data_IF_269496280169
#
_entry.id   IF_269496280169
#
_cell.length_a   1.000
_cell.length_b   1.000
_cell.length_c   1.000
_cell.angle_alpha   90.00
_cell.angle_beta   90.00
_cell.angle_gamma   90.00
#
_symmetry.space_group_name_H-M   'P 1'
#
loop_
_entity.id
_entity.type
_entity.pdbx_description
1 polymer ?
#
# COMPACT_ATOMS: atom_id res chain seq x y z
N UNK A 1 -25.40 5.49 -1.65
CA UNK A 1 -24.60 5.51 -2.84
C UNK A 1 -25.17 5.03 -4.26
N UNK A 2 -25.39 5.94 -4.97
CA UNK A 2 -26.47 4.75 -6.02
C UNK A 2 -25.07 4.75 -6.96
N UNK A 3 -25.72 2.85 -7.56
CA UNK A 3 -24.95 2.22 -8.80
C UNK A 3 -25.15 3.24 -9.90
N UNK A 4 -24.06 2.95 -10.56
CA UNK A 4 -24.82 3.41 -12.61
C UNK A 4 -25.98 2.55 -12.95
N UNK A 5 -27.28 3.65 -13.73
CA UNK A 5 -28.48 2.81 -13.71
C UNK A 5 -27.63 1.98 -15.03
N UNK A 6 -26.76 1.52 -15.42
CA UNK A 6 -26.14 0.56 -16.31
C UNK A 6 -24.81 0.44 -16.16
N UNK A 7 -23.92 -0.66 -16.00
CA UNK A 7 -22.65 -1.16 -16.42
C UNK A 7 -22.21 -0.35 -17.52
N UNK A 8 -20.69 -0.09 -17.66
CA UNK A 8 -20.12 0.55 -19.37
C UNK A 8 -19.76 -0.89 -19.69
N UNK A 9 -20.30 -0.86 -21.19
CA UNK A 9 -19.65 -1.86 -22.29
C UNK A 9 -18.07 -1.35 -23.01
N UNK A 10 -17.56 -0.56 -22.64
CA UNK A 10 -15.57 -0.21 -22.78
C UNK A 10 -15.38 0.77 -21.44
N UNK A 11 -14.08 0.59 -21.54
CA UNK A 11 -13.19 1.89 -20.89
C UNK A 11 -11.74 1.85 -21.56
N UNK A 12 -11.15 2.38 -21.56
CA UNK A 12 -9.68 2.47 -21.55
C UNK A 12 -8.85 1.68 -20.50
N UNK A 13 -9.42 1.81 -19.39
CA UNK A 13 -8.60 0.83 -18.50
C UNK A 13 -9.25 0.36 -17.43
N UNK A 14 -9.51 -0.79 -17.40
CA UNK A 14 -9.99 -1.71 -16.47
C UNK A 14 -9.00 -1.95 -15.10
N UNK A 15 -9.03 -1.85 -13.92
CA UNK A 15 -8.75 -2.20 -12.74
C UNK A 15 -9.48 -3.25 -12.15
N UNK A 16 -9.33 -4.24 -11.89
CA UNK A 16 -9.69 -5.42 -11.03
C UNK A 16 -9.60 -5.53 -9.42
N UNK A 17 -10.04 -5.27 -8.77
CA UNK A 17 -9.90 -5.04 -7.55
C UNK A 17 -9.90 -3.64 -6.84
N UNK A 18 -10.67 -3.41 -5.62
CA UNK A 18 -10.87 -2.37 -4.46
C UNK A 18 -10.05 -2.24 -3.35
N UNK A 19 -8.76 -2.86 -3.62
CA UNK A 19 -7.93 -2.60 -2.68
C UNK A 19 -6.65 -1.64 -2.62
N UNK A 20 -6.20 -1.29 -1.83
CA UNK A 20 -4.93 -0.04 -1.78
C UNK A 20 -4.39 0.34 -3.32
N UNK A 21 -4.11 -0.94 -3.52
CA UNK A 21 -3.12 -1.13 -4.92
C UNK A 21 -3.97 -0.95 -6.48
N UNK A 22 -5.37 -1.31 -5.98
CA UNK A 22 -5.97 -0.71 -7.34
C UNK A 22 -6.49 0.56 -7.02
N UNK A 23 -6.95 1.20 -5.95
CA UNK A 23 -7.06 2.47 -5.39
C UNK A 23 -6.00 3.35 -5.75
N UNK A 24 -5.20 2.73 -5.56
CA UNK A 24 -3.68 3.80 -5.95
C UNK A 24 -3.22 3.96 -7.44
N UNK A 25 -3.27 3.35 -7.93
CA UNK A 25 -3.75 3.03 -9.52
C UNK A 25 -4.73 4.32 -10.24
N UNK A 26 -5.87 3.79 -9.79
CA UNK A 26 -6.91 4.89 -10.25
C UNK A 26 -6.85 5.88 -9.85
N UNK A 27 -6.58 6.30 -8.80
CA UNK A 27 -5.82 8.04 -8.17
C UNK A 27 -4.84 8.25 -9.43
N UNK A 28 -3.66 6.87 -8.91
CA UNK A 28 -2.52 8.07 -10.09
C UNK A 28 -3.09 8.52 -12.16
N UNK A 29 -3.85 7.31 -12.09
CA UNK A 29 -4.59 7.49 -13.86
C UNK A 29 -4.96 8.81 -13.68
N UNK A 30 -5.88 9.02 -12.92
CA UNK A 30 -6.42 10.33 -12.47
C UNK A 30 -5.55 11.68 -12.68
N UNK A 31 -5.01 11.70 -11.79
CA UNK A 31 -3.67 12.75 -11.59
C UNK A 31 -2.77 12.76 -13.07
N UNK A 32 -2.74 11.95 -13.76
CA UNK A 32 -2.58 11.82 -15.20
C UNK A 32 -3.77 12.37 -16.75
N UNK A 33 -4.68 12.61 -16.04
CA UNK A 33 -5.79 12.94 -16.58
C UNK A 33 -6.34 12.08 -17.49
N UNK A 34 -6.43 10.81 -16.79
CA UNK A 34 -7.10 9.56 -17.28
C UNK A 34 -8.52 8.85 -16.71
N UNK A 35 -9.36 9.88 -17.58
CA UNK A 35 -10.45 9.62 -16.54
C UNK A 35 -11.36 7.84 -17.00
N UNK A 36 -11.13 7.97 -18.22
CA UNK A 36 -11.84 6.97 -18.89
C UNK A 36 -11.64 5.35 -18.00
N UNK A 37 -11.74 5.17 -16.95
CA UNK A 37 -11.08 4.15 -15.91
C UNK A 37 -12.71 3.72 -15.27
N UNK A 38 -12.47 2.31 -15.51
CA UNK A 38 -13.31 1.77 -14.76
C UNK A 38 -12.31 0.62 -13.60
N UNK A 39 -12.73 0.93 -12.32
CA UNK A 39 -12.36 -0.08 -11.65
C UNK A 39 -13.43 -0.90 -10.48
N UNK A 40 -13.85 -2.45 -10.98
CA UNK A 40 -14.41 -3.31 -10.40
C UNK A 40 -13.72 -3.86 -9.07
N UNK A 41 -14.78 -4.06 -7.96
CA UNK A 41 -14.81 -4.78 -6.91
C UNK A 41 -15.79 -5.62 -6.68
N UNK A 42 -15.13 -6.81 -6.53
CA UNK A 42 -16.46 -7.90 -6.05
C UNK A 42 -17.36 -7.96 -4.97
N UNK A 43 -16.49 -6.59 -3.91
CA UNK A 43 -17.76 -6.44 -2.38
C UNK A 43 -17.74 -5.25 -2.59
N UNK A 44 -17.93 -4.77 -1.52
CA UNK A 44 -17.24 -3.01 -1.21
C UNK A 44 -16.05 -2.68 -0.92
N UNK A 45 -15.85 -1.30 -1.42
CA UNK A 45 -14.40 -0.93 -1.19
C UNK A 45 -13.93 -0.76 0.69
N UNK A 46 -13.01 -1.18 0.90
CA UNK A 46 -12.44 -1.33 1.69
C UNK A 46 -13.12 -2.59 2.47
N UNK A 47 -13.44 -3.37 2.50
CA UNK A 47 -14.69 -4.49 2.91
C UNK A 47 -13.59 -5.09 3.86
N UNK A 48 -14.20 -5.73 5.30
CA UNK A 48 -13.35 -6.21 5.98
C UNK A 48 -12.31 -7.57 6.11
N UNK A 49 -12.77 -8.05 4.66
CA UNK A 49 -11.91 -9.65 4.20
C UNK A 49 -10.24 -9.29 3.47
N UNK A 50 -10.76 -7.62 3.07
CA UNK A 50 -9.88 -7.30 2.09
C UNK A 50 -8.43 -7.00 3.22
N UNK A 51 -7.17 -7.47 2.63
CA UNK A 51 -5.95 -7.50 3.50
C UNK A 51 -5.54 -5.34 3.51
N UNK A 52 -6.29 -4.65 2.70
CA UNK A 52 -6.31 -3.16 3.16
C UNK A 52 -7.50 -3.26 4.21
N UNK A 53 -7.82 -3.82 4.75
CA UNK A 53 -8.99 -3.30 5.52
C UNK A 53 -7.90 -3.08 7.14
N UNK A 54 -9.00 -1.98 7.52
CA UNK A 54 -8.18 -1.47 9.48
C UNK A 54 -8.09 -0.14 9.41
N UNK A 55 -7.09 0.58 10.06
CA UNK A 55 -7.06 2.17 10.52
C UNK A 55 -5.55 2.25 9.96
N UNK A 56 -4.62 1.32 10.01
CA UNK A 56 -3.66 1.09 10.14
C UNK A 56 -2.47 0.37 9.17
N UNK A 57 -1.91 0.80 8.64
CA UNK A 57 -0.94 0.25 7.64
C UNK A 57 1.13 0.81 8.53
N UNK A 58 1.96 -0.69 8.96
CA UNK A 58 3.31 0.34 8.80
C UNK A 58 3.92 0.13 7.89
N UNK A 59 4.62 1.82 7.79
CA UNK A 59 5.57 1.74 6.85
C UNK A 59 6.91 1.56 7.42
N UNK A 60 7.93 1.51 6.66
CA UNK A 60 9.44 1.53 7.37
C UNK A 60 10.38 1.60 5.72
N UNK A 61 11.42 1.87 6.13
CA UNK A 61 12.54 1.55 5.17
C UNK A 61 13.19 0.82 5.67
N UNK A 62 13.38 -0.05 6.44
CA UNK A 62 14.34 -1.14 7.56
C UNK A 62 14.54 -2.32 6.45
N UNK A 63 14.68 -2.79 5.49
CA UNK A 63 15.10 -3.84 5.29
C UNK A 63 16.55 -4.41 5.08
N UNK A 64 16.64 -5.63 4.85
CA UNK A 64 17.77 -6.55 4.99
C UNK A 64 17.94 -7.10 3.34
N UNK A 65 16.72 -6.52 2.65
CA UNK A 65 16.59 -6.41 1.36
C UNK A 65 16.93 -5.04 0.44
N UNK A 66 18.27 -4.76 -0.34
CA UNK A 66 18.48 -3.74 -0.47
C UNK A 66 17.73 -3.12 -1.73
N UNK A 67 16.62 -4.02 -2.22
CA UNK A 67 15.95 -3.31 -3.39
C UNK A 67 14.54 -3.41 -2.69
N UNK A 68 14.25 -3.94 -1.69
CA UNK A 68 12.95 -3.47 -1.40
C UNK A 68 13.16 -1.97 -0.26
N UNK A 69 14.21 -2.23 0.20
CA UNK A 69 14.73 -0.63 0.95
C UNK A 69 15.00 0.71 0.19
N UNK A 70 15.26 0.16 -1.18
CA UNK A 70 15.32 1.08 -2.23
C UNK A 70 13.89 1.57 -2.57
N UNK A 71 13.02 0.40 -3.00
CA UNK A 71 11.46 0.80 -2.93
C UNK A 71 10.75 1.78 -2.08
N UNK A 72 10.97 1.36 -0.87
CA UNK A 72 10.29 1.81 0.78
C UNK A 72 10.94 3.37 0.15
N UNK A 73 12.45 3.89 0.42
CA UNK A 73 12.59 4.83 0.08
C UNK A 73 11.94 6.13 -1.16
N UNK A 74 11.61 5.14 -2.26
CA UNK A 74 10.86 6.10 -3.05
C UNK A 74 9.35 6.20 -3.04
N UNK A 75 8.60 4.75 -2.35
CA UNK A 75 7.80 5.00 -1.64
C UNK A 75 7.33 6.06 -0.47
N UNK A 76 8.18 6.34 0.22
CA UNK A 76 8.27 7.50 1.16
C UNK A 76 8.25 8.91 0.45
N UNK A 77 9.23 8.58 -0.96
CA UNK A 77 9.06 10.16 -1.17
C UNK A 77 7.94 10.91 -1.78
N UNK A 78 7.17 9.47 -2.62
CA UNK A 78 5.76 9.49 -3.00
C UNK A 78 4.85 9.92 -1.99
N UNK A 79 4.52 9.29 -1.04
CA UNK A 79 3.94 9.61 0.14
C UNK A 79 4.02 11.07 0.15
N UNK A 80 4.83 11.60 0.26
CA UNK A 80 4.70 12.95 0.54
C UNK A 80 3.98 13.96 -0.01
N UNK A 81 4.41 13.25 -1.55
CA UNK A 81 3.30 13.92 -2.91
C UNK A 81 1.77 14.02 -2.66
N UNK A 82 2.00 12.50 -1.91
CA UNK A 82 0.11 12.31 -2.00
C UNK A 82 -0.42 13.14 -0.91
N UNK A 83 0.69 13.31 0.42
CA UNK A 83 -0.16 14.21 1.42
C UNK A 83 -0.10 15.63 1.23
N UNK A 84 0.59 16.10 0.43
CA UNK A 84 1.02 17.67 -0.76
C UNK A 84 -0.95 17.63 -1.09
N UNK A 85 -1.12 16.63 -1.83
CA UNK A 85 -2.18 16.46 -2.72
C UNK A 85 -3.48 16.19 -2.18
N UNK A 86 -3.59 15.35 -1.27
CA UNK A 86 -4.64 15.40 -0.29
C UNK A 86 -5.30 16.58 0.54
N UNK A 87 -3.76 17.65 0.90
CA UNK A 87 -3.90 18.76 2.08
C UNK A 87 -4.39 18.20 3.70
N UNK A 88 -3.76 17.16 3.88
CA UNK A 88 -4.03 16.12 4.95
C UNK A 88 -2.88 15.16 5.30
N UNK A 89 -2.17 15.26 6.73
CA UNK A 89 -1.46 14.01 6.84
C UNK A 89 -1.90 12.53 6.59
N UNK A 90 -1.55 12.06 6.11
CA UNK A 90 -1.88 10.45 5.62
C UNK A 90 -0.98 9.10 6.29
N UNK A 91 0.33 9.72 6.59
CA UNK A 91 1.06 8.86 7.97
C UNK A 91 1.13 9.54 9.24
N UNK A 92 1.61 8.21 10.11
CA UNK A 92 2.34 9.11 11.52
C UNK A 92 3.08 8.66 11.86
N UNK A 93 4.28 8.99 11.94
CA UNK A 93 5.98 9.25 12.16
C UNK A 93 6.16 8.93 13.28
N UNK A 94 6.25 7.63 13.98
CA UNK A 94 6.62 7.47 15.66
C UNK A 94 7.73 6.43 15.94
N UNK A 95 8.21 6.41 14.96
CA UNK A 95 9.31 5.42 14.47
C UNK A 95 8.92 3.89 14.42
N UNK A 96 9.68 3.28 13.96
CA UNK A 96 9.32 1.38 14.65
C UNK A 96 10.74 0.71 15.22
N UNK A 97 10.83 0.19 16.30
CA UNK A 97 11.55 -0.81 16.76
C UNK A 97 11.67 -2.29 16.36
N UNK A 98 12.59 -2.65 15.66
CA UNK A 98 13.05 -4.36 15.28
C UNK A 98 13.88 -4.36 16.22
N UNK A 99 13.81 -5.61 17.13
CA UNK A 99 14.61 -5.88 18.22
C UNK A 99 14.23 -7.37 18.28
N UNK A 100 15.38 -8.46 18.89
CA UNK A 100 15.29 -9.63 18.59
C UNK A 100 16.87 -9.74 19.42
N UNK A 101 17.19 -11.62 18.80
CA UNK A 101 18.43 -11.75 18.80
C UNK A 101 19.56 -11.42 17.87
N UNK A 102 20.45 -11.07 17.93
CA UNK A 102 21.62 -10.88 16.87
C UNK A 102 22.03 -12.24 16.41
N UNK A 103 21.32 -12.71 15.41
CA UNK A 103 22.02 -13.85 14.74
C UNK A 103 21.44 -13.34 12.98
N UNK A 104 22.37 -14.71 12.71
CA UNK A 104 22.59 -14.37 10.70
C UNK A 104 21.38 -14.75 9.90
N UNK A 105 20.74 -15.67 10.27
CA UNK A 105 19.34 -15.83 9.79
C UNK A 105 19.00 -14.88 8.85
N UNK A 106 18.69 -15.18 7.78
CA UNK A 106 17.63 -14.10 6.68
C UNK A 106 16.29 -14.91 6.62
N UNK A 107 15.38 -13.95 7.32
CA UNK A 107 13.94 -14.22 6.91
C UNK A 107 13.35 -13.53 6.19
N UNK A 108 12.08 -13.70 5.94
CA UNK A 108 11.21 -12.75 4.92
C UNK A 108 10.92 -11.54 5.64
N UNK A 109 11.01 -11.36 7.12
CA UNK A 109 11.11 -9.82 7.77
C UNK A 109 12.09 -9.12 7.86
N UNK A 110 13.73 -10.04 7.46
CA UNK A 110 15.02 -9.81 7.27
C UNK A 110 15.46 -10.16 8.65
N UNK A 111 16.86 -9.84 8.98
CA UNK A 111 17.53 -9.71 10.09
C UNK A 111 18.01 -8.61 10.57
N UNK A 112 18.20 -8.46 12.22
CA UNK A 112 18.85 -6.97 12.37
C UNK A 112 20.53 -6.91 11.61
N UNK A 113 21.31 -7.51 11.80
CA UNK A 113 22.48 -7.48 10.83
C UNK A 113 22.92 -7.21 9.68
N UNK A 114 21.41 -8.02 9.08
CA UNK A 114 21.13 -7.34 7.51
C UNK A 114 20.59 -6.09 6.99
N UNK A 115 19.18 -5.83 7.94
CA UNK A 115 18.75 -4.49 8.01
C UNK A 115 19.82 -3.11 8.40
N UNK A 116 20.81 -3.73 9.28
CA UNK A 116 21.37 -2.61 10.02
C UNK A 116 22.78 -2.37 8.77
N UNK A 117 23.14 -3.42 7.98
CA UNK A 117 24.34 -3.73 6.81
C UNK A 117 23.41 -2.53 5.74
N UNK A 118 22.04 -3.13 5.28
CA UNK A 118 21.47 -2.14 4.07
C UNK A 118 21.28 -0.22 4.60
N UNK A 119 20.70 0.03 5.95
CA UNK A 119 20.43 0.71 6.14
C UNK A 119 22.28 1.52 6.03
N UNK A 120 22.87 1.07 6.58
CA UNK A 120 24.10 1.55 6.43
C UNK A 120 24.74 2.17 4.82
N UNK A 121 24.49 1.39 4.13
CA UNK A 121 25.10 1.54 2.69
C UNK A 121 24.26 2.30 2.08
N UNK A 122 22.47 2.27 2.15
CA UNK A 122 21.86 3.54 1.47
C UNK A 122 21.60 4.55 2.20
N UNK A 123 22.26 5.41 3.73
CA UNK A 123 22.27 6.45 4.45
C UNK A 123 20.80 6.99 5.14
N UNK A 124 20.31 5.30 5.68
CA UNK A 124 19.16 5.79 6.15
C UNK A 124 19.13 5.74 7.58
N UNK A 125 18.92 6.90 8.56
CA UNK A 125 18.76 6.61 9.92
C UNK A 125 18.41 6.18 10.62
N UNK A 126 19.03 5.17 11.48
CA UNK A 126 18.47 4.64 13.00
C UNK A 126 19.36 4.89 14.24
N UNK A 127 18.81 4.00 14.97
CA UNK A 127 19.52 4.02 16.30
C UNK A 127 20.12 2.92 16.83
N UNK A 128 21.11 2.00 17.16
CA UNK A 128 21.25 0.43 17.19
C UNK A 128 21.50 0.90 18.89
N UNK A 129 20.39 -0.14 19.68
CA UNK A 129 20.25 -0.19 21.15
C UNK A 129 20.10 -1.64 21.27
N UNK A 130 20.68 -1.65 22.71
CA UNK A 130 21.14 -2.60 23.40
C UNK A 130 19.72 -2.75 24.07
N UNK A 131 19.64 -4.03 25.18
CA UNK A 131 18.62 -4.51 25.98
C UNK A 131 17.99 -3.46 26.76
N UNK A 132 18.88 -2.80 27.14
CA UNK A 132 18.99 -2.02 28.78
C UNK A 132 18.23 -0.72 27.96
N UNK A 133 18.79 -0.46 26.89
CA UNK A 133 18.17 1.03 26.33
C UNK A 133 16.81 1.15 25.84
N UNK A 134 16.87 -0.53 25.15
CA UNK A 134 15.21 -0.63 25.04
C UNK A 134 14.24 -0.72 26.22
N UNK A 135 15.16 -1.55 26.83
CA UNK A 135 14.09 -1.73 28.18
C UNK A 135 13.62 -0.29 28.93
N UNK A 136 14.83 0.83 28.80
CA UNK A 136 14.61 1.64 29.25
C UNK A 136 13.81 2.99 28.16
N UNK A 137 13.55 2.56 26.89
CA UNK A 137 12.83 3.57 26.44
C UNK A 137 11.66 3.00 25.96
N UNK A 138 11.77 2.15 26.18
CA UNK A 138 10.13 1.44 25.60
C UNK A 138 9.44 0.32 26.56
N UNK A 139 7.98 0.39 26.78
CA UNK A 139 7.47 -0.64 27.41
C UNK A 139 7.50 -2.10 27.29
N UNK A 140 8.72 -2.78 27.24
CA UNK A 140 9.81 -3.46 26.88
C UNK A 140 10.24 -4.47 27.95
N UNK A 141 10.29 -5.67 27.71
CA UNK A 141 11.34 -6.49 28.56
C UNK A 141 12.01 -7.65 27.98
N UNK A 142 13.24 -6.92 26.91
CA UNK A 142 13.77 -7.62 26.19
C UNK A 142 14.95 -8.85 27.26
N UNK A 143 15.18 -9.86 26.43
CA UNK A 143 16.44 -10.55 26.84
C UNK A 143 17.64 -9.76 27.05
N UNK A 144 18.26 -10.14 27.63
CA UNK A 144 19.41 -9.48 27.68
C UNK A 144 21.27 -9.75 26.48
N UNK A 145 20.53 -10.77 26.05
CA UNK A 145 21.43 -10.81 24.62
C UNK A 145 20.45 -10.19 23.27
N UNK A 146 19.44 -9.67 23.83
CA UNK A 146 18.60 -8.76 22.33
C UNK A 146 19.35 -7.51 22.16
N UNK A 147 19.17 -7.13 20.83
CA UNK A 147 19.69 -5.76 20.24
C UNK A 147 18.32 -4.93 19.41
N UNK A 148 18.71 -3.84 18.97
CA UNK A 148 17.42 -3.55 18.43
C UNK A 148 17.71 -2.10 17.53
N UNK A 149 17.23 -1.80 15.90
CA UNK A 149 17.22 -0.83 15.52
C UNK A 149 16.47 -0.11 15.35
N UNK A 150 16.20 1.01 16.33
CA UNK A 150 15.33 1.98 16.13
C UNK A 150 14.86 2.95 14.86
N UNK A 151 14.36 3.15 14.02
CA UNK A 151 13.88 3.67 12.69
C UNK A 151 12.82 4.87 12.91
N UNK A 152 13.52 5.92 13.12
CA UNK A 152 13.29 7.16 13.72
C UNK A 152 11.19 7.65 12.92
N UNK A 153 12.53 7.81 11.42
CA UNK A 153 11.21 7.91 9.91
C UNK A 153 10.07 6.71 9.62
N UNK A 154 10.34 5.48 10.33
CA UNK A 154 8.96 4.76 9.75
C UNK A 154 7.65 5.17 11.05
N UNK A 155 6.77 4.57 10.94
CA UNK A 155 5.23 4.74 11.62
C UNK A 155 4.27 4.07 10.62
N UNK A 156 3.22 4.72 11.07
CA UNK A 156 2.19 3.80 10.18
C UNK A 156 1.14 5.18 9.30
N UNK A 157 0.66 4.38 8.28
CA UNK A 157 -0.18 5.00 7.48
C UNK A 157 -1.55 4.90 7.54
N UNK A 158 -2.46 6.05 7.44
CA UNK A 158 -3.62 5.90 8.16
C UNK A 158 -4.54 5.17 6.49
N UNK A 159 -5.09 3.77 6.93
CA UNK A 159 -4.95 2.99 5.35
C UNK A 159 -6.91 3.68 5.21
N UNK A 160 -7.29 4.00 6.52
CA UNK A 160 -8.65 4.73 6.16
C UNK A 160 -8.59 5.87 5.59
N UNK A 161 -7.75 6.91 6.11
CA UNK A 161 -7.94 8.56 5.10
C UNK A 161 -7.47 8.18 3.80
N UNK A 162 -6.40 7.20 3.59
CA UNK A 162 -5.90 7.05 2.24
C UNK A 162 -6.93 6.34 1.34
N UNK A 163 -7.78 5.68 1.45
CA UNK A 163 -8.41 5.05 0.68
C UNK A 163 -9.49 5.84 0.09
N UNK A 164 -10.11 6.82 1.66
CA UNK A 164 -11.22 7.85 1.33
C UNK A 164 -10.31 8.83 -0.09
N UNK A 165 -9.00 9.25 0.47
CA UNK A 165 -9.16 9.98 0.19
C UNK A 165 -8.56 9.83 -1.91
N UNK A 166 -7.92 8.69 -2.23
CA UNK A 166 -7.99 7.66 -3.20
C UNK A 166 -9.35 7.74 -4.02
N UNK A 167 -10.67 7.50 -3.59
CA UNK A 167 -11.87 7.13 -3.52
C UNK A 167 -12.31 8.70 -4.47
N UNK A 168 -11.71 9.52 -3.75
CA UNK A 168 -12.43 11.18 -4.19
C UNK A 168 -11.55 10.94 -5.12
N UNK A 169 -10.57 10.96 -5.10
CA UNK A 169 -9.57 11.67 -6.67
C UNK A 169 -9.96 11.11 -7.75
N UNK A 170 -10.13 9.72 -7.36
CA UNK A 170 -10.86 8.82 -8.76
C UNK A 170 -12.27 9.32 -9.04
N UNK A 171 -13.44 9.83 -8.71
CA UNK A 171 -14.56 9.64 -8.55
C UNK A 171 -14.51 11.43 -9.14
N UNK A 172 -13.69 12.38 -8.84
CA UNK A 172 -13.67 13.87 -8.82
C UNK A 172 -12.93 13.56 -10.37
N UNK A 173 -12.35 12.42 -10.82
CA UNK A 173 -12.19 12.52 -12.29
C UNK A 173 -12.38 11.88 -13.35
N UNK A 174 -14.14 11.68 -12.89
CA UNK A 174 -15.18 11.03 -13.89
C UNK A 174 -14.60 9.60 -13.92
N UNK A 175 -14.05 8.89 -13.03
CA UNK A 175 -13.58 7.65 -13.00
C UNK A 175 -14.94 6.72 -12.54
N UNK A 176 -15.26 5.53 -13.28
CA UNK A 176 -16.08 4.55 -12.97
C UNK A 176 -15.72 3.39 -11.27
N UNK A 177 -15.96 3.80 -9.64
CA UNK A 177 -15.73 2.60 -9.10
C UNK A 177 -16.97 1.72 -8.66
N UNK A 178 -17.12 0.18 -9.16
CA UNK A 178 -18.11 -0.28 -9.25
C UNK A 178 -18.27 -1.44 -7.88
N UNK A 179 -18.90 -1.29 -7.40
CA UNK A 179 -18.87 -2.29 -6.32
C UNK A 179 -19.93 -3.41 -6.52
N UNK A 180 -19.73 -4.29 -5.79
CA UNK A 180 -20.40 -5.70 -5.53
C UNK A 180 -20.31 -6.19 -7.25
N UNK A 181 -19.35 -6.30 -7.97
CA UNK A 181 -18.97 -6.12 -9.39
C UNK A 181 -17.67 -7.90 -9.65
N UNK A 182 -18.32 -8.88 -9.37
CA UNK A 182 -16.94 -10.00 -9.37
C UNK A 182 -16.06 -10.58 -10.86
N UNK A 183 -15.34 -10.59 -11.19
CA UNK A 183 -15.05 -10.46 -12.54
C UNK A 183 -14.91 -11.98 -12.56
N UNK A 184 -15.37 -12.76 -13.26
CA UNK A 184 -15.42 -14.17 -13.66
C UNK A 184 -14.15 -14.27 -15.09
N UNK A 185 -13.82 -13.72 -15.49
CA UNK A 185 -12.81 -14.04 -16.45
C UNK A 185 -12.36 -12.60 -16.88
N UNK A 186 -10.93 -12.83 -17.51
CA UNK A 186 -10.06 -12.36 -18.28
C UNK A 186 -10.04 -12.57 -19.77
N UNK A 187 -10.02 -11.49 -20.78
CA UNK A 187 -9.79 -12.34 -22.20
C UNK A 187 -8.40 -12.59 -22.68
N UNK A 188 -8.11 -14.02 -23.35
CA UNK A 188 -6.86 -14.02 -23.55
C UNK A 188 -5.66 -13.15 -23.29
N UNK A 189 -6.30 -12.08 -24.89
CA UNK A 189 -5.46 -10.87 -25.47
C UNK A 189 -5.53 -9.74 -24.26
N UNK A 190 -6.19 -10.11 -23.34
CA UNK A 190 -6.35 -8.68 -22.11
C UNK A 190 -6.84 -7.64 -22.46
N UNK A 191 -7.86 -7.63 -23.40
CA UNK A 191 -8.69 -6.60 -24.29
C UNK A 191 -9.96 -7.05 -23.78
N UNK A 192 -10.81 -7.10 -22.48
CA UNK A 192 -11.60 -7.71 -22.05
C UNK A 192 -12.06 -7.77 -20.43
N UNK A 193 -12.83 -7.51 -20.12
CA UNK A 193 -13.28 -8.51 -18.63
C UNK A 193 -14.39 -8.98 -18.85
N UNK A 194 -14.95 -10.25 -18.53
CA UNK A 194 -16.18 -10.88 -18.16
C UNK A 194 -16.78 -10.78 -16.75
N UNK A 195 -17.63 -10.33 -16.50
CA UNK A 195 -18.11 -10.45 -14.86
C UNK A 195 -19.39 -11.69 -14.71
N UNK A 196 -19.32 -11.86 -13.60
CA UNK A 196 -20.07 -13.29 -12.86
C UNK A 196 -21.42 -12.88 -13.79
N UNK A 197 -22.04 -11.90 -13.95
CA UNK A 197 -23.21 -11.99 -14.59
C UNK A 197 -23.30 -11.67 -16.12
N UNK A 198 -22.54 -12.60 -16.81
CA UNK A 198 -22.36 -12.25 -17.98
C UNK A 198 -21.84 -10.93 -18.74
N UNK A 199 -22.46 -9.93 -18.29
CA UNK A 199 -21.36 -8.69 -18.85
C UNK A 199 -20.45 -8.53 -19.36
N UNK A 200 -19.92 -8.49 -20.32
CA UNK A 200 -18.38 -7.95 -20.84
C UNK A 200 -18.23 -6.00 -21.08
N UNK A 201 -17.13 -6.21 -20.58
CA UNK A 201 -16.37 -4.62 -20.68
C UNK A 201 -15.09 -4.91 -21.56
N UNK A 202 -15.29 -4.43 -22.99
CA UNK A 202 -13.82 -3.79 -23.55
C UNK A 202 -13.12 -3.27 -23.18
N UNK A 203 -11.79 -3.49 -23.00
CA UNK A 203 -10.57 -2.32 -22.04
C UNK A 203 -9.51 -2.70 -23.47
N UNK A 204 -8.87 -0.93 -23.05
CA UNK A 204 -7.69 -0.92 -23.69
C UNK A 204 -6.84 -1.45 -22.90
N UNK A 205 -7.27 -1.45 -21.54
CA UNK A 205 -5.90 -2.06 -20.71
C UNK A 205 -6.62 -2.62 -19.56
N UNK A 206 -6.09 -3.92 -19.08
CA UNK A 206 -6.53 -4.77 -17.89
C UNK A 206 -5.38 -4.58 -16.92
N UNK A 207 -5.59 -3.90 -15.80
CA UNK A 207 -4.64 -4.27 -14.15
C UNK A 207 -5.27 -5.08 -13.61
N UNK A 208 -4.64 -6.01 -13.13
CA UNK A 208 -4.98 -7.13 -11.65
C UNK A 208 -4.46 -6.61 -10.37
N UNK A 209 -5.11 -6.11 -9.33
CA UNK A 209 -4.24 -5.92 -7.88
C UNK A 209 -4.54 -6.80 -7.11
#
# INVERSE_FOLDING_TARGET
MTQPSSLPSQAAVVIIGGGMAGLSCAASLARHGIGDVVLLEARTLAHARASSFGETRMFREMYSDPVLCRLAQEANRLWREEETHAGEQLRETHGLLFYGESWDEETIEGSIPGARRVMDDQGIPYEALRAEEIKARFPLNPKPNFTGLFEPTAGAVRSDKVIAHWTRTARNAGQQLIEHCPVAGIDPDGAGVTLENGHHISAGQVVVT
#
